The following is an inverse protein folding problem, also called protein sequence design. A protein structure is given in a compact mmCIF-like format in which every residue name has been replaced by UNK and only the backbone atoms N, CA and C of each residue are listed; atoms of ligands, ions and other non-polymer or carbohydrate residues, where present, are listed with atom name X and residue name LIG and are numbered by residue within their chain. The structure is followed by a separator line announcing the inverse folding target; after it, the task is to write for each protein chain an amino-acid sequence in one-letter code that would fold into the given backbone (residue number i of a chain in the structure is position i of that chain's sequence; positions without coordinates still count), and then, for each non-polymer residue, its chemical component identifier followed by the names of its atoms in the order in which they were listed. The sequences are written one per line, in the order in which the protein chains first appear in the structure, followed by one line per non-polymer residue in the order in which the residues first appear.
data_IF_325324161616
#
_entry.id   IF_325324161616
#
_cell.length_a   1.000
_cell.length_b   1.000
_cell.length_c   1.000
_cell.angle_alpha   90.00
_cell.angle_beta   90.00
_cell.angle_gamma   90.00
#
_symmetry.space_group_name_H-M   'P 1'
#
loop_
_entity.id
_entity.type
_entity.pdbx_description
1 polymer ?
#
# COMPACT_ATOMS: atom_id res chain seq x y z
N UNK A 1 -15.76 -11.40 26.71
CA UNK A 1 -15.70 -11.68 25.98
C UNK A 1 -13.87 -11.98 26.09
N UNK A 2 -13.48 -13.05 25.35
CA UNK A 2 -12.35 -14.52 26.00
C UNK A 2 -11.04 -13.52 25.86
N UNK A 3 -9.92 -13.34 26.50
CA UNK A 3 -8.82 -12.59 26.24
C UNK A 3 -8.42 -13.55 24.83
N UNK A 4 -7.61 -13.14 23.84
CA UNK A 4 -6.88 -13.11 23.15
C UNK A 4 -5.94 -14.08 23.48
N UNK A 5 -6.29 -15.42 23.08
CA UNK A 5 -4.23 -15.35 23.61
C UNK A 5 -3.31 -15.47 22.62
N UNK A 6 -2.27 -15.47 22.12
CA UNK A 6 -1.69 -14.78 21.29
C UNK A 6 -0.74 -16.65 20.92
N UNK A 7 -0.84 -16.78 19.60
CA UNK A 7 -0.14 -18.04 18.92
C UNK A 7 1.18 -18.33 19.43
N UNK A 8 1.56 -19.14 19.83
CA UNK A 8 2.68 -19.56 19.82
C UNK A 8 3.21 -20.20 18.66
N UNK A 9 2.91 -20.68 18.00
CA UNK A 9 3.50 -21.69 16.91
C UNK A 9 2.39 -20.34 15.14
N UNK A 10 3.20 -21.05 13.84
CA UNK A 10 2.53 -20.19 13.37
C UNK A 10 1.39 -20.95 12.51
N UNK A 11 1.17 -22.75 12.63
CA UNK A 11 -0.17 -22.92 12.49
C UNK A 11 -1.17 -22.52 13.03
N UNK A 12 -0.87 -22.12 14.57
CA UNK A 12 -1.59 -21.71 15.36
C UNK A 12 -2.21 -20.17 14.98
N UNK A 13 -1.14 -19.28 14.40
CA UNK A 13 -1.28 -18.25 13.73
C UNK A 13 -2.26 -18.28 12.39
N UNK A 14 -2.15 -19.16 12.15
CA UNK A 14 -2.60 -19.24 10.83
C UNK A 14 -4.34 -19.76 10.79
N UNK A 15 -4.52 -20.53 11.84
CA UNK A 15 -6.09 -20.78 12.02
C UNK A 15 -6.53 -20.14 13.17
N UNK A 16 -6.07 -18.82 13.36
CA UNK A 16 -6.25 -17.02 14.37
C UNK A 16 -6.37 -16.45 13.19
N UNK A 17 -5.68 -17.13 12.20
CA UNK A 17 -6.42 -15.95 10.79
C UNK A 17 -7.57 -16.34 10.30
N UNK A 18 -7.23 -17.73 9.92
CA UNK A 18 -9.21 -18.39 9.36
C UNK A 18 -10.35 -18.03 9.98
N UNK A 19 -10.05 -17.64 11.44
CA UNK A 19 -11.49 -18.26 12.50
C UNK A 19 -12.00 -16.31 12.64
N UNK A 20 -10.91 -15.62 12.53
CA UNK A 20 -11.67 -14.10 12.65
C UNK A 20 -11.57 -13.22 10.95
N UNK A 21 -11.26 -13.74 10.34
CA UNK A 21 -11.65 -13.17 8.89
C UNK A 21 -10.76 -11.58 9.04
N UNK A 22 -11.20 -10.73 7.97
CA UNK A 22 -10.55 -9.68 7.57
C UNK A 22 -10.54 -8.66 8.67
N UNK A 23 -9.99 -9.20 10.36
CA UNK A 23 -10.34 -8.16 10.77
C UNK A 23 -9.49 -7.49 12.20
N UNK A 24 -8.42 -7.96 12.30
CA UNK A 24 -7.32 -7.91 13.13
C UNK A 24 -5.96 -7.76 12.75
N UNK A 25 -5.14 -7.31 13.25
CA UNK A 25 -3.70 -7.19 12.55
C UNK A 25 -2.42 -8.18 12.85
N UNK A 26 -3.15 -8.91 11.75
CA UNK A 26 -2.38 -10.53 11.69
C UNK A 26 -1.12 -10.25 11.31
N UNK A 27 -0.36 -9.18 10.27
CA UNK A 27 0.45 -9.09 9.77
C UNK A 27 1.63 -9.11 10.76
N UNK A 28 1.48 -8.30 11.71
CA UNK A 28 2.35 -8.22 12.40
C UNK A 28 2.54 -9.56 13.47
N UNK A 29 1.85 -10.68 13.30
CA UNK A 29 1.85 -12.15 14.13
C UNK A 29 2.58 -13.25 13.15
N UNK A 30 2.21 -13.10 12.15
CA UNK A 30 3.71 -13.52 10.79
C UNK A 30 4.56 -13.02 10.52
N UNK A 31 4.94 -11.45 10.91
CA UNK A 31 6.26 -11.08 10.89
C UNK A 31 6.68 -11.23 12.09
N UNK A 32 6.13 -11.55 13.57
CA UNK A 32 6.57 -12.32 14.68
C UNK A 32 7.35 -14.19 14.49
N UNK A 33 6.64 -14.44 14.09
CA UNK A 33 6.94 -15.67 13.92
C UNK A 33 8.25 -15.80 12.46
N UNK A 34 8.13 -15.31 11.54
CA UNK A 34 9.28 -15.31 11.06
C UNK A 34 10.21 -15.01 11.39
N UNK A 35 10.34 -13.54 11.95
CA UNK A 35 11.35 -13.48 12.80
C UNK A 35 12.02 -14.22 14.00
N UNK A 36 11.35 -14.76 14.31
CA UNK A 36 11.59 -15.91 15.42
C UNK A 36 12.24 -16.92 15.00
N UNK A 37 11.57 -17.45 14.14
CA UNK A 37 12.87 -18.40 12.84
C UNK A 37 14.04 -18.04 12.10
N UNK A 38 13.97 -17.06 11.96
CA UNK A 38 15.25 -15.95 11.20
C UNK A 38 15.81 -15.96 12.49
N UNK A 39 15.94 -15.82 13.55
CA UNK A 39 16.84 -15.45 14.70
C UNK A 39 17.76 -14.21 15.05
N UNK A 40 19.13 -14.86 15.21
CA UNK A 40 19.74 -13.67 14.51
C UNK A 40 20.45 -12.82 13.41
N UNK A 41 19.96 -13.83 12.49
CA UNK A 41 20.31 -13.12 11.32
C UNK A 41 19.33 -12.30 10.56
N UNK A 42 17.90 -12.14 11.44
CA UNK A 42 16.94 -11.36 11.03
C UNK A 42 16.66 -11.59 9.54
N UNK A 43 15.50 -10.71 9.06
CA UNK A 43 14.82 -10.69 7.80
C UNK A 43 14.47 -9.20 7.11
N UNK A 44 14.27 -9.00 6.14
CA UNK A 44 14.35 -8.24 5.32
C UNK A 44 12.69 -7.80 4.98
N UNK A 45 12.27 -6.95 5.12
CA UNK A 45 10.97 -6.37 4.67
C UNK A 45 10.38 -7.45 3.62
N UNK A 46 11.04 -7.15 2.65
CA UNK A 46 10.76 -7.89 1.38
C UNK A 46 10.72 -9.24 1.30
N UNK A 47 11.49 -10.20 1.91
CA UNK A 47 11.38 -10.99 2.25
C UNK A 47 10.24 -11.60 3.29
N UNK A 48 9.99 -11.21 4.29
CA UNK A 48 9.14 -11.33 4.92
C UNK A 48 7.72 -11.75 4.37
N UNK A 49 7.56 -10.29 3.36
CA UNK A 49 6.19 -10.45 2.39
C UNK A 49 5.72 -11.39 1.87
N UNK A 50 7.29 -11.52 1.09
CA UNK A 50 7.20 -13.04 0.01
C UNK A 50 6.49 -14.07 0.96
N UNK A 51 7.42 -14.42 2.00
CA UNK A 51 6.88 -15.29 2.89
C UNK A 51 5.67 -15.19 3.30
N UNK A 52 4.79 -14.46 3.72
CA UNK A 52 3.66 -13.99 3.95
C UNK A 52 2.61 -14.50 3.02
N UNK A 53 3.13 -13.54 2.00
CA UNK A 53 2.39 -14.08 0.71
C UNK A 53 2.26 -15.75 0.02
N UNK A 54 3.02 -16.35 0.39
CA UNK A 54 2.92 -17.45 0.01
C UNK A 54 2.40 -18.53 1.39
N UNK A 55 2.70 -18.17 2.58
CA UNK A 55 1.59 -18.58 3.55
C UNK A 55 0.28 -18.90 2.95
N UNK A 56 0.04 -17.32 2.68
CA UNK A 56 -1.60 -17.02 2.41
C UNK A 56 -2.33 -18.07 1.40
N UNK A 57 -1.11 -18.40 0.36
CA UNK A 57 -1.09 -18.93 -1.08
C UNK A 57 -1.07 -20.47 -0.65
N UNK A 58 -0.30 -21.45 0.24
CA UNK A 58 -0.38 -22.49 0.43
C UNK A 58 -1.28 -23.03 1.67
N UNK A 59 -1.54 -22.21 2.18
CA UNK A 59 -2.67 -22.39 3.44
C UNK A 59 -4.25 -21.98 2.81
N UNK A 60 -4.37 -21.69 1.99
CA UNK A 60 -5.57 -21.35 1.32
C UNK A 60 -6.66 -20.54 2.11
N UNK A 61 -6.54 -19.40 1.94
CA UNK A 61 -6.30 -18.87 3.36
C UNK A 61 -8.08 -18.39 2.90
N UNK A 62 -9.03 -18.26 1.60
CA UNK A 62 -9.53 -17.43 1.41
C UNK A 62 -9.65 -15.93 1.62
N UNK A 63 -8.24 -15.41 1.38
CA UNK A 63 -8.23 -14.31 1.86
C UNK A 63 -7.48 -13.66 1.02
N UNK A 64 -6.92 -12.31 0.53
CA UNK A 64 -6.03 -11.20 -0.27
C UNK A 64 -5.15 -11.60 0.74
N UNK A 65 -3.51 -12.07 0.52
CA UNK A 65 -2.54 -11.34 0.97
C UNK A 65 -2.59 -10.14 1.38
N UNK A 66 -2.06 -9.47 2.64
CA UNK A 66 -1.49 -8.17 2.67
C UNK A 66 -0.20 -7.44 1.64
N UNK A 67 -0.44 -6.28 1.04
CA UNK A 67 0.10 -5.65 0.01
C UNK A 67 1.50 -5.28 0.52
N UNK A 68 2.81 -5.58 0.05
CA UNK A 68 4.65 -5.15 0.93
C UNK A 68 3.95 -3.81 1.50
N UNK A 69 3.48 -2.79 0.84
CA UNK A 69 3.22 -1.58 2.02
C UNK A 69 2.48 -1.70 3.15
N UNK A 70 2.15 -2.77 3.06
CA UNK A 70 1.15 -2.90 4.60
C UNK A 70 2.08 -3.72 5.69
N UNK A 71 2.66 -4.42 5.11
CA UNK A 71 4.09 -4.96 5.62
C UNK A 71 5.38 -4.17 6.36
N UNK A 72 5.36 -3.34 5.17
CA UNK A 72 6.73 -2.50 5.36
C UNK A 72 5.94 -1.06 6.21
N UNK A 73 4.82 -0.34 6.38
CA UNK A 73 4.11 0.14 7.43
C UNK A 73 3.95 -0.67 8.48
N UNK A 74 3.81 -1.66 8.93
CA UNK A 74 3.76 -2.56 10.06
C UNK A 74 5.43 -2.82 10.75
N UNK A 75 6.53 -2.78 9.45
CA UNK A 75 7.82 -3.29 10.21
C UNK A 75 8.09 -1.47 10.61
N UNK A 76 7.70 -0.72 10.16
CA UNK A 76 7.46 1.00 10.89
C UNK A 76 7.22 0.97 12.40
N UNK A 77 5.91 0.54 12.44
CA UNK A 77 5.05 0.60 13.61
C UNK A 77 5.70 0.13 14.89
N UNK A 78 6.39 -1.87 14.27
CA UNK A 78 6.94 -2.81 15.47
C UNK A 78 8.24 -2.02 15.52
N UNK A 79 9.18 -1.33 14.99
CA UNK A 79 10.31 -0.67 15.20
C UNK A 79 9.73 0.18 15.98
N UNK A 80 9.10 1.43 16.05
CA UNK A 80 8.44 2.55 16.57
C UNK A 80 8.37 2.24 18.25
N UNK A 81 7.48 0.80 18.42
CA UNK A 81 7.21 -0.22 19.34
C UNK A 81 8.02 -0.52 20.46
N UNK A 82 9.64 -0.55 20.04
CA UNK A 82 10.64 -1.27 20.06
C UNK A 82 10.31 -3.00 20.67
N UNK A 83 9.73 -3.35 19.51
CA UNK A 83 9.50 -4.61 18.82
C UNK A 83 10.14 -5.63 18.37
N UNK A 84 10.84 -4.65 17.48
CA UNK A 84 11.82 -5.14 16.32
C UNK A 84 13.12 -4.14 16.30
N UNK A 85 14.28 -4.73 15.97
CA UNK A 85 15.97 -3.42 15.89
C UNK A 85 16.49 -4.01 14.66
N UNK A 86 16.99 -3.18 14.47
CA UNK A 86 18.02 -3.10 12.89
C UNK A 86 19.28 -4.16 13.64
N UNK A 87 18.91 -5.25 12.45
CA UNK A 87 20.34 -6.48 12.45
C UNK A 87 21.68 -6.02 12.01
N UNK A 88 21.67 -4.86 11.01
CA UNK A 88 22.02 -4.68 9.83
C UNK A 88 21.60 -4.90 8.72
N UNK A 89 22.66 -4.67 7.03
CA UNK A 89 22.19 -4.40 5.88
C UNK A 89 23.14 -5.44 5.24
N UNK A 90 22.67 -5.63 4.26
CA UNK A 90 23.34 -6.50 3.05
C UNK A 90 23.23 -6.04 1.86
N UNK A 91 24.35 -6.39 0.92
CA UNK A 91 24.17 -5.60 -0.37
C UNK A 91 23.00 -6.16 -1.04
N UNK A 92 22.57 -5.24 -1.84
CA UNK A 92 21.59 -5.37 -2.94
C UNK A 92 22.28 -6.41 -3.88
N UNK A 93 21.16 -7.34 -4.69
CA UNK A 93 21.50 -8.49 -5.63
C UNK A 93 22.58 -7.95 -6.95
N UNK A 94 22.48 -6.76 -7.12
CA UNK A 94 23.11 -5.90 -8.28
C UNK A 94 23.86 -4.66 -7.13
N UNK A 95 24.71 -4.05 -8.14
CA UNK A 95 25.76 -3.07 -7.49
C UNK A 95 24.86 -1.37 -7.25
N UNK A 96 23.70 -1.64 -8.29
CA UNK A 96 23.03 -0.01 -8.13
C UNK A 96 21.49 -0.32 -7.10
N UNK A 97 21.28 -1.92 -6.68
CA UNK A 97 20.18 -2.01 -5.76
C UNK A 97 20.45 -1.49 -4.21
N UNK A 98 19.66 -0.97 -4.06
CA UNK A 98 19.54 -0.39 -2.42
C UNK A 98 20.12 -1.95 -1.36
N UNK A 99 21.04 -1.61 -0.39
CA UNK A 99 20.77 -2.68 0.44
C UNK A 99 19.84 -2.86 0.96
N UNK A 100 19.90 -4.53 1.61
CA UNK A 100 18.75 -5.46 2.53
C UNK A 100 18.73 -5.00 4.03
N UNK A 101 17.94 -4.33 4.36
CA UNK A 101 18.24 -4.09 5.69
C UNK A 101 17.45 -4.94 6.57
N UNK A 102 17.86 -5.49 7.19
CA UNK A 102 17.98 -6.72 8.10
C UNK A 102 16.91 -6.57 9.32
N UNK A 103 15.59 -6.70 9.49
CA UNK A 103 15.49 -6.87 11.19
C UNK A 103 15.25 -8.01 11.88
N UNK A 104 15.41 -8.15 13.24
CA UNK A 104 15.32 -8.81 14.28
C UNK A 104 14.29 -8.40 15.24
N UNK A 105 13.93 -9.87 16.01
CA UNK A 105 12.85 -9.28 17.43
C UNK A 105 14.27 -9.05 18.40
N UNK A 106 13.88 -7.74 19.22
CA UNK A 106 14.00 -7.43 20.73
C UNK A 106 13.49 -8.78 21.86
N UNK A 107 14.66 -8.26 22.65
CA UNK A 107 13.73 -8.99 24.03
C UNK A 107 12.76 -8.44 24.28
N UNK A 108 12.15 -7.12 23.66
CA UNK A 108 10.81 -6.65 24.27
C UNK A 108 9.90 -7.08 23.63
N UNK A 109 10.38 -7.33 22.09
CA UNK A 109 9.64 -8.18 21.04
C UNK A 109 9.01 -9.58 21.71
N UNK A 110 10.20 -10.13 21.98
CA UNK A 110 9.67 -11.88 22.58
C UNK A 110 9.00 -11.77 23.79
N UNK A 111 9.04 -10.80 24.77
CA UNK A 111 7.85 -10.83 26.16
C UNK A 111 6.92 -10.24 25.66
N UNK A 112 6.98 -9.53 25.24
CA UNK A 112 5.28 -8.33 24.69
C UNK A 112 4.51 -9.02 24.20
N UNK A 113 3.83 -10.17 23.94
CA UNK A 113 3.23 -11.21 22.95
C UNK A 113 1.85 -10.15 22.86
N UNK A 114 1.17 -9.36 24.27
CA UNK A 114 0.00 -8.45 24.08
C UNK A 114 0.05 -7.53 22.74
N UNK A 115 1.32 -6.72 22.59
CA UNK A 115 1.11 -5.64 21.53
C UNK A 115 1.38 -6.03 20.15
N UNK A 116 1.85 -7.19 19.45
CA UNK A 116 1.83 -7.84 18.61
C UNK A 116 0.71 -8.50 17.95
N UNK A 117 -0.34 -8.58 18.87
CA UNK A 117 -1.71 -8.95 18.61
C UNK A 117 -2.74 -7.23 18.16
N UNK A 118 -2.06 -6.12 18.56
CA UNK A 118 -2.64 -4.78 17.65
C UNK A 118 -1.77 -3.69 17.90
N UNK A 119 -0.55 -3.69 17.72
CA UNK A 119 0.61 -2.84 17.57
C UNK A 119 0.06 -1.39 17.29
N UNK A 120 -0.92 -1.28 16.40
CA UNK A 120 -1.42 0.62 15.90
C UNK A 120 -2.17 0.69 17.16
N UNK A 121 -2.57 -0.11 18.36
CA UNK A 121 -3.05 0.02 19.35
C UNK A 121 -2.60 0.94 20.37
N UNK A 122 -0.99 0.23 20.44
CA UNK A 122 0.16 1.17 21.33
C UNK A 122 0.59 2.15 20.86
N UNK A 123 1.03 1.99 18.99
CA UNK A 123 1.17 3.20 18.50
C UNK A 123 0.65 4.17 18.76
N UNK A 124 1.22 5.46 19.38
CA UNK A 124 0.52 6.86 18.83
C UNK A 124 1.57 7.44 18.14
N UNK A 125 0.74 8.41 16.88
CA UNK A 125 1.76 9.74 16.86
C UNK A 125 1.64 10.68 17.12
N UNK A 126 3.15 10.83 17.15
CA UNK A 126 3.58 12.19 18.24
C UNK A 126 3.42 12.52 19.55
N UNK A 127 3.66 11.73 19.99
CA UNK A 127 4.57 11.65 21.31
C UNK A 127 5.81 11.50 21.85
N UNK A 128 6.98 11.80 22.57
CA UNK A 128 7.96 11.75 23.44
C UNK A 128 7.10 10.50 24.73
N UNK A 129 7.91 10.22 25.34
CA UNK A 129 8.11 9.57 26.71
C UNK A 129 6.41 10.03 27.34
N UNK A 130 5.57 8.96 27.50
CA UNK A 130 4.66 9.22 28.14
C UNK A 130 4.79 9.62 29.81
N UNK A 131 4.64 11.15 29.56
CA UNK A 131 3.94 11.53 31.38
C UNK A 131 3.53 10.89 32.23
N UNK A 132 3.50 10.16 33.37
CA UNK A 132 3.08 9.45 33.94
C UNK A 132 1.66 10.01 34.53
N UNK A 133 0.70 9.37 34.05
CA UNK A 133 -0.73 9.09 33.97
C UNK A 133 -1.11 10.14 35.58
N UNK A 134 -1.77 11.42 36.10
CA UNK A 134 -2.05 11.59 37.20
C UNK A 134 -3.20 10.14 37.73
N UNK A 135 -3.29 9.99 39.28
CA UNK A 135 -4.26 9.20 39.51
C UNK A 135 -5.52 9.90 39.45
N UNK A 136 -6.50 8.55 38.73
CA UNK A 136 -7.68 8.43 38.22
C UNK A 136 -8.67 8.73 39.38
N UNK A 137 -8.92 10.40 39.43
CA UNK A 137 -10.17 10.18 39.84
C UNK A 137 -11.90 10.19 39.67
N UNK A 138 -12.82 10.12 39.84
CA UNK A 138 -13.95 9.77 39.70
C UNK A 138 -14.75 9.82 38.21
N UNK A 139 -14.21 9.07 37.45
CA UNK A 139 -14.91 9.56 35.78
C UNK A 139 -16.45 10.38 35.61
N UNK A 140 -16.25 11.62 35.46
CA UNK A 140 -17.75 12.01 35.36
C UNK A 140 -18.71 11.57 34.31
N UNK A 141 -20.35 11.00 34.45
CA UNK A 141 -20.62 10.15 33.56
C UNK A 141 -20.94 10.64 31.98
N UNK A 142 -20.48 10.18 31.02
CA UNK A 142 -21.31 10.75 29.63
C UNK A 142 -22.33 11.13 29.53
N UNK A 143 -22.08 12.33 28.68
CA UNK A 143 -23.05 13.62 28.05
C UNK A 143 -24.59 12.74 27.41
N UNK A 144 -25.42 12.75 27.75
CA UNK A 144 -26.56 12.21 26.86
C UNK A 144 -26.67 13.13 25.27
N UNK A 145 -26.38 11.95 24.69
CA UNK A 145 -25.85 13.01 22.96
C UNK A 145 -27.09 11.92 22.24
N UNK A 146 -27.90 13.01 22.30
CA UNK A 146 -29.32 12.54 21.57
C UNK A 146 -28.99 12.27 19.99
N UNK A 147 -30.01 11.23 19.90
CA UNK A 147 -29.59 9.99 18.80
C UNK A 147 -29.52 10.39 17.21
N UNK A 148 -30.05 11.84 17.40
CA UNK A 148 -30.05 13.01 16.13
C UNK A 148 -28.34 12.95 15.48
N UNK A 149 -28.22 13.45 16.27
CA UNK A 149 -26.67 13.91 15.62
C UNK A 149 -25.39 13.02 15.46
N UNK A 150 -25.58 11.60 15.96
CA UNK A 150 -25.30 10.20 15.78
C UNK A 150 -25.49 9.59 14.34
N UNK A 151 -27.07 10.02 13.71
CA UNK A 151 -27.28 9.23 12.18
C UNK A 151 -26.67 10.44 11.48
N UNK A 152 -26.45 11.50 11.67
CA UNK A 152 -26.40 12.82 10.60
C UNK A 152 -24.66 12.34 10.11
N UNK A 153 -23.81 12.22 11.59
CA UNK A 153 -22.33 11.85 11.31
C UNK A 153 -21.90 10.35 11.02
N UNK A 154 -23.05 9.61 11.01
CA UNK A 154 -23.11 8.08 10.32
C UNK A 154 -22.81 8.30 8.74
N UNK A 155 -23.99 9.04 8.53
CA UNK A 155 -24.24 9.44 6.52
C UNK A 155 -23.34 10.01 6.38
N UNK A 156 -22.59 10.91 7.10
CA UNK A 156 -21.44 11.59 6.41
C UNK A 156 -20.13 10.82 6.18
N UNK A 157 -19.68 10.29 7.12
CA UNK A 157 -19.07 8.83 7.20
C UNK A 157 -19.26 8.55 6.04
N UNK A 158 -20.09 7.68 5.91
CA UNK A 158 -20.53 6.91 4.75
C UNK A 158 -20.18 7.61 3.06
N UNK A 159 -20.94 8.83 3.20
CA UNK A 159 -20.80 9.86 1.82
C UNK A 159 -19.14 9.85 1.83
N UNK A 160 -18.74 10.08 2.75
CA UNK A 160 -16.97 10.06 2.99
C UNK A 160 -16.24 9.34 2.07
N UNK A 161 -16.56 8.11 2.72
CA UNK A 161 -15.92 6.77 2.57
C UNK A 161 -16.00 6.37 0.80
N UNK A 162 -17.67 6.39 0.40
CA UNK A 162 -18.23 6.33 -1.08
C UNK A 162 -17.54 7.42 -1.53
N UNK A 163 -17.09 8.55 -1.61
CA UNK A 163 -15.98 9.51 -2.38
C UNK A 163 -14.39 9.40 -2.29
N UNK A 164 -14.08 8.10 -1.40
CA UNK A 164 -12.83 7.73 -1.49
C UNK A 164 -12.85 6.33 -1.91
N UNK A 165 -13.86 5.68 -3.08
CA UNK A 165 -13.30 4.76 -3.80
C UNK A 165 -12.43 5.50 -4.43
N UNK A 166 -12.18 4.67 -5.91
CA UNK A 166 -10.30 4.38 -6.79
C UNK A 166 -9.79 4.72 -6.52
N UNK A 167 -9.86 6.66 -6.12
CA UNK A 167 -8.85 7.23 -5.61
C UNK A 167 -7.48 7.15 -5.00
N UNK A 168 -7.55 6.17 -4.38
CA UNK A 168 -6.12 5.28 -3.88
C UNK A 168 -5.82 4.86 -4.17
N UNK A 169 -6.26 3.64 -5.23
CA UNK A 169 -5.65 2.45 -5.71
C UNK A 169 -5.13 2.53 -6.87
N UNK A 170 -5.61 4.04 -7.59
CA UNK A 170 -4.97 4.04 -9.03
C UNK A 170 -3.20 5.27 -9.04
N UNK A 171 -3.55 5.87 -7.78
CA UNK A 171 -2.52 6.91 -6.92
C UNK A 171 -1.09 6.26 -6.49
N UNK A 172 -1.51 5.09 -6.12
CA UNK A 172 -0.86 4.25 -5.81
C UNK A 172 0.14 3.54 -6.91
N UNK A 173 -0.46 3.22 -7.97
CA UNK A 173 -0.25 2.96 -9.67
C UNK A 173 0.92 3.98 -10.25
N UNK A 174 0.70 5.01 -9.72
CA UNK A 174 1.14 6.11 -10.60
C UNK A 174 1.99 6.87 -9.78
N UNK A 175 2.00 6.89 -8.59
CA UNK A 175 3.41 7.19 -7.18
C UNK A 175 4.54 5.56 -7.50
N UNK A 176 4.10 4.65 -8.14
CA UNK A 176 4.96 3.79 -8.25
C UNK A 176 5.41 3.68 -10.08
N UNK A 177 5.17 4.55 -10.96
CA UNK A 177 5.40 3.97 -11.88
C UNK A 177 7.10 3.42 -12.00
N UNK A 178 8.22 3.93 -11.47
CA UNK A 178 9.32 3.41 -11.49
C UNK A 178 9.90 1.91 -10.73
N UNK A 179 8.69 1.52 -10.42
CA UNK A 179 8.34 -0.08 -10.44
C UNK A 179 8.31 -0.64 -11.49
N UNK A 180 7.90 -0.51 -12.07
CA UNK A 180 6.91 -1.21 -13.71
C UNK A 180 8.33 -1.79 -14.27
N UNK A 181 8.25 -3.17 -14.44
CA UNK A 181 8.56 -3.95 -15.48
C UNK A 181 7.92 -4.82 -16.57
N UNK A 182 8.53 -5.31 -17.21
CA UNK A 182 8.16 -5.91 -18.30
C UNK A 182 6.72 -7.00 -17.65
N UNK A 183 7.12 -7.60 -17.04
CA UNK A 183 6.40 -8.85 -16.65
C UNK A 183 5.51 -8.22 -15.11
N UNK A 184 5.60 -7.42 -15.06
CA UNK A 184 4.31 -6.60 -14.18
C UNK A 184 3.08 -5.80 -14.79
N UNK A 185 3.74 -5.05 -16.33
CA UNK A 185 3.21 -3.89 -16.54
C UNK A 185 1.41 -4.13 -16.57
N UNK A 186 0.99 -5.06 -17.36
CA UNK A 186 -0.38 -5.47 -17.27
C UNK A 186 -1.40 -5.41 -16.04
N UNK A 187 -0.78 -5.75 -15.00
CA UNK A 187 -1.58 -5.59 -13.59
C UNK A 187 -1.36 -4.37 -12.72
N UNK A 188 -0.05 -3.89 -13.52
CA UNK A 188 -0.05 -2.54 -12.87
C UNK A 188 -0.72 -1.47 -13.95
N UNK A 189 -1.01 -1.41 -15.18
CA UNK A 189 -1.98 -0.42 -16.23
C UNK A 189 -3.43 -0.83 -15.61
N UNK A 190 -3.98 -2.13 -15.48
CA UNK A 190 -4.95 -2.48 -14.84
C UNK A 190 -5.74 -2.02 -13.72
N UNK A 191 -4.96 -1.62 -12.70
CA UNK A 191 -4.92 -0.94 -11.49
C UNK A 191 -4.70 1.21 -11.58
N UNK A 192 -4.07 1.56 -13.04
CA UNK A 192 -3.77 2.75 -12.96
C UNK A 192 -4.79 3.02 -13.50
N UNK A 193 -5.79 1.92 -14.70
CA UNK A 193 -6.99 2.24 -15.55
C UNK A 193 -7.34 3.71 -15.05
N UNK A 194 -8.07 3.14 -13.87
CA UNK A 194 -9.36 4.51 -12.92
C UNK A 194 -8.87 5.49 -12.75
N UNK A 195 -7.44 5.98 -12.98
CA UNK A 195 -6.91 7.23 -12.80
C UNK A 195 -6.98 7.68 -13.84
N UNK A 196 -6.19 6.88 -14.82
CA UNK A 196 -6.16 7.44 -16.28
C UNK A 196 -7.65 7.86 -16.92
N UNK A 197 -8.92 7.32 -16.21
CA UNK A 197 -10.18 8.08 -16.18
C UNK A 197 -10.35 9.35 -16.08
N UNK A 198 -10.09 9.24 -14.83
CA UNK A 198 -9.60 10.78 -14.09
C UNK A 198 -9.00 12.16 -14.69
N UNK A 199 -7.87 11.63 -14.79
CA UNK A 199 -6.56 12.06 -15.03
C UNK A 199 -5.71 11.75 -16.31
N UNK A 200 -6.31 11.72 -17.59
CA UNK A 200 -5.43 10.86 -18.41
C UNK A 200 -3.71 11.64 -18.90
N UNK A 201 -4.02 12.98 -18.75
CA UNK A 201 -2.89 13.78 -19.05
C UNK A 201 -2.11 13.35 -18.61
N UNK A 202 -2.18 13.93 -16.87
CA UNK A 202 -1.46 14.00 -16.15
C UNK A 202 -0.17 12.59 -15.62
N UNK A 203 -1.06 11.72 -16.00
CA UNK A 203 -0.60 10.20 -16.05
C UNK A 203 0.25 10.24 -17.26
N UNK A 204 -0.22 10.27 -18.52
CA UNK A 204 0.36 10.32 -19.49
C UNK A 204 1.73 10.70 -19.51
N UNK A 205 1.50 12.03 -18.91
CA UNK A 205 3.28 12.81 -19.10
C UNK A 205 4.21 12.35 -18.52
N UNK A 206 3.76 11.90 -16.89
CA UNK A 206 4.70 11.06 -15.73
C UNK A 206 5.24 9.47 -16.61
N UNK A 207 4.09 8.76 -17.59
CA UNK A 207 4.76 7.73 -18.39
C UNK A 207 5.90 8.32 -19.36
N UNK A 208 5.87 9.09 -19.83
CA UNK A 208 6.26 9.60 -20.84
C UNK A 208 7.76 10.07 -20.45
N UNK A 209 7.73 10.76 -19.60
CA UNK A 209 9.04 11.31 -18.73
C UNK A 209 9.91 10.35 -18.05
N UNK A 210 9.51 9.22 -17.61
CA UNK A 210 10.12 8.04 -17.80
C UNK A 210 10.46 7.17 -18.33
N UNK A 211 9.89 7.13 -19.55
CA UNK A 211 10.48 6.36 -21.01
C UNK A 211 11.55 7.46 -21.52
N UNK A 212 11.95 8.16 -21.52
CA UNK A 212 12.77 8.91 -21.50
C UNK A 212 14.35 8.92 -20.49
N UNK A 213 14.03 8.56 -19.52
CA UNK A 213 14.95 8.45 -18.39
C UNK A 213 15.19 6.79 -18.38
N UNK A 214 14.17 5.61 -19.04
CA UNK A 214 15.28 4.49 -18.93
C UNK A 214 14.90 3.23 -20.00
N UNK A 215 14.22 4.32 -21.20
CA UNK A 215 14.54 3.48 -22.59
C UNK A 215 13.60 1.98 -22.52
N UNK A 216 14.03 1.58 -23.69
CA UNK A 216 12.64 0.51 -24.21
C UNK A 216 11.79 -0.39 -24.03
N UNK A 217 11.95 -0.44 -22.65
CA UNK A 217 10.92 -0.87 -21.53
C UNK A 217 9.59 -0.49 -21.63
N UNK A 218 9.61 1.04 -21.82
CA UNK A 218 8.38 2.13 -21.64
C UNK A 218 7.44 2.35 -23.20
N UNK A 219 8.71 2.20 -24.27
CA UNK A 219 8.19 1.93 -25.56
C UNK A 219 6.71 0.87 -26.00
N UNK A 220 6.95 -0.27 -25.47
CA UNK A 220 5.77 -1.64 -25.43
C UNK A 220 4.53 -0.75 -23.86
N UNK A 221 5.08 0.32 -22.91
CA UNK A 221 4.20 0.67 -22.25
C UNK A 221 2.64 1.75 -22.98
N UNK A 222 3.78 2.92 -23.88
CA UNK A 222 3.30 3.43 -24.50
C UNK A 222 2.42 3.25 -25.47
N UNK A 223 3.03 2.00 -26.13
CA UNK A 223 1.82 1.06 -26.95
C UNK A 223 0.81 0.29 -26.74
N UNK A 224 0.82 -0.51 -24.90
CA UNK A 224 -0.07 -0.41 -24.53
C UNK A 224 -1.11 0.05 -23.82
N UNK A 225 -0.66 1.51 -23.34
CA UNK A 225 -1.62 2.97 -23.19
C UNK A 225 -2.10 3.42 -24.36
N UNK A 226 -2.02 3.19 -25.65
CA UNK A 226 -2.72 3.62 -26.81
C UNK A 226 -3.55 2.56 -27.26
N UNK A 227 -3.23 1.39 -27.47
CA UNK A 227 -4.43 0.30 -27.64
C UNK A 227 -5.71 0.46 -26.57
N UNK A 228 -5.31 0.87 -24.88
CA UNK A 228 -6.39 0.65 -23.87
C UNK A 228 -7.48 1.86 -24.27
N UNK A 229 -6.41 3.08 -24.87
CA UNK A 229 -7.67 4.71 -25.14
C UNK A 229 -8.34 4.35 -26.34
N UNK A 230 -8.15 3.72 -27.26
CA UNK A 230 -8.79 3.03 -28.40
C UNK A 230 -9.86 2.29 -27.91
N UNK A 231 -9.92 1.53 -26.89
CA UNK A 231 -10.89 0.84 -26.39
C UNK A 231 -11.60 1.25 -25.47
N UNK A 232 -11.47 3.03 -24.60
CA UNK A 232 -11.66 3.19 -23.93
C UNK A 232 -11.95 4.99 -24.70
N UNK A 233 -13.21 5.43 -24.78
CA UNK A 233 -13.53 6.53 -25.95
C UNK A 233 -13.69 7.64 -25.05
N UNK A 234 -14.26 7.41 -23.69
CA UNK A 234 -14.32 8.33 -22.64
C UNK A 234 -13.35 8.66 -22.18
N UNK A 235 -12.45 7.91 -21.57
CA UNK A 235 -10.83 8.42 -21.61
C UNK A 235 -9.63 9.23 -22.48
N UNK A 236 -9.90 8.96 -23.73
CA UNK A 236 -9.80 9.31 -24.94
C UNK A 236 -10.41 10.87 -25.17
N UNK A 237 -11.70 10.92 -25.17
CA UNK A 237 -12.58 12.34 -25.71
C UNK A 237 -11.84 12.86 -24.63
N UNK A 238 -11.89 12.91 -23.44
CA UNK A 238 -11.38 13.46 -22.18
C UNK A 238 -9.80 14.18 -22.24
N UNK A 239 -9.35 13.46 -22.69
CA UNK A 239 -7.74 13.53 -23.30
C UNK A 239 -7.79 14.95 -24.02
N UNK A 240 -8.03 14.48 -25.05
CA UNK A 240 -8.62 15.61 -26.44
C UNK A 240 -8.85 16.83 -25.61
N UNK A 241 -9.97 16.84 -24.93
CA UNK A 241 -10.79 18.13 -24.19
C UNK A 241 -9.23 18.74 -23.46
N UNK A 242 -8.74 17.93 -22.34
CA UNK A 242 -8.01 18.46 -22.06
C UNK A 242 -6.46 19.05 -22.93
N UNK A 243 -5.98 18.50 -23.69
CA UNK A 243 -5.17 18.93 -24.48
C UNK A 243 -5.83 20.12 -25.84
N UNK A 244 -7.12 20.39 -26.13
CA UNK A 244 -7.16 21.36 -26.29
C UNK A 244 -7.02 22.64 -25.78
N UNK A 245 -7.66 22.36 -24.43
CA UNK A 245 -7.30 23.57 -23.83
C UNK A 245 -5.74 24.09 -23.21
N UNK A 246 -5.28 22.99 -23.77
CA UNK A 246 -3.69 23.53 -23.67
C UNK A 246 -3.19 23.99 -25.08
N UNK A 247 -4.04 24.19 -25.56
CA UNK A 247 -3.80 23.93 -27.18
C UNK A 247 -3.03 23.63 -28.26
N UNK A 248 -2.72 21.95 -27.93
CA UNK A 248 -1.99 21.18 -28.26
C UNK A 248 -2.63 20.67 -29.58
N UNK A 249 -3.70 20.85 -29.75
CA UNK A 249 -4.62 20.46 -30.80
C UNK A 249 -5.29 21.32 -31.38
N UNK A 250 -5.65 21.23 -32.50
CA UNK A 250 -6.77 21.92 -33.62
C UNK A 250 -7.21 20.94 -34.22
N UNK A 251 -8.84 20.75 -34.28
CA UNK A 251 -9.51 20.23 -35.57
C UNK A 251 -9.13 19.38 -36.52
N UNK A 252 -8.28 17.83 -36.07
CA UNK A 252 -8.45 17.02 -36.53
C UNK A 252 -8.40 15.60 -35.77
N UNK A 253 -9.10 14.97 -36.14
CA UNK A 253 -9.08 13.50 -35.85
C UNK A 253 -7.43 13.08 -35.95
N UNK A 254 -7.20 12.57 -34.63
CA UNK A 254 -5.75 11.87 -34.51
C UNK A 254 -5.62 10.61 -33.96
N UNK A 255 -4.76 9.80 -34.33
CA UNK A 255 -5.20 8.21 -33.81
C UNK A 255 -4.12 8.69 -31.84
N UNK A 256 -4.78 7.59 -30.88
CA UNK A 256 -4.25 7.87 -29.60
C UNK A 256 -2.66 7.80 -29.78
N UNK A 257 -1.63 7.50 -30.55
CA UNK A 257 -0.61 7.21 -30.61
C UNK A 257 -0.02 8.53 -31.56
N UNK A 258 -0.67 9.55 -31.96
CA UNK A 258 -0.23 10.43 -32.61
C UNK A 258 -0.72 11.59 -31.39
N UNK A 259 -1.17 11.48 -30.83
CA UNK A 259 -1.53 11.98 -29.89
C UNK A 259 -0.13 11.64 -28.46
N UNK A 260 -0.10 10.58 -28.33
CA UNK A 260 1.28 10.14 -27.33
C UNK A 260 2.45 10.97 -28.16
N UNK A 261 2.58 11.02 -29.08
CA UNK A 261 3.75 11.32 -30.25
C UNK A 261 4.21 12.95 -29.90
N UNK A 262 2.80 13.87 -29.81
CA UNK A 262 2.35 15.05 -29.79
C UNK A 262 3.17 15.19 -28.37
N UNK A 263 2.50 14.16 -26.86
CA UNK A 263 2.49 14.62 -25.89
C UNK A 263 4.82 14.50 -25.36
N UNK A 264 5.07 13.94 -26.06
CA UNK A 264 6.67 13.60 -26.40
C UNK A 264 7.43 14.71 -26.46
N UNK A 265 6.50 15.27 -28.09
CA UNK A 265 7.31 16.73 -27.95
C UNK A 265 6.97 17.56 -27.36
N UNK A 266 6.13 18.04 -26.58
CA UNK A 266 5.71 19.12 -25.92
C UNK A 266 6.27 18.87 -24.81
N UNK A 267 6.95 18.10 -24.63
CA UNK A 267 7.41 17.57 -22.70
C UNK A 267 8.90 17.53 -22.81
N UNK A 268 9.32 17.16 -24.26
CA UNK A 268 10.68 17.66 -24.45
C UNK A 268 11.11 19.37 -24.32
#
# INVERSE_FOLDING_TARGET
MSAVQFPETLEEAVALIEERGRSAPRTAILIYHLLRRAGSRGMGVYECYREIRRIYEEHGLGLRPPPYTAVMKMFYFLRRLGLIEYAGSEPGSHPWALPINRYRLTERGLRERSMWLNPKRFYRPGGGAAAPQPPSGPRPPPPEERPKKRKRARRARRRKKERKGPRYEWRYYYDNLDMVTRDNMGEWLEGLWPGMREQPLRILRRIIELADERGGVFEELLDRVAELLEKDRVALDRLYEQMGELGLVYGREFSPRDLIDILRYAFE
#
